data_IF_724846906209
#
_entry.id   IF_724846906209
#
_cell.length_a   1.000
_cell.length_b   1.000
_cell.length_c   1.000
_cell.angle_alpha   90.00
_cell.angle_beta   90.00
_cell.angle_gamma   90.00
#
_symmetry.space_group_name_H-M   'P 1'
#
loop_
_entity.id
_entity.type
_entity.pdbx_description
1 polymer ?
#
# COMPACT_ATOMS: atom_id res chain seq x y z
N UNK A 1 -13.80 -11.71 -6.68
CA UNK A 1 -12.91 -11.69 -5.70
C UNK A 1 -13.22 -12.46 -4.36
N UNK A 2 -12.63 -13.36 -4.15
CA UNK A 2 -13.20 -13.68 -2.29
C UNK A 2 -13.40 -12.77 -1.39
N UNK A 3 -12.69 -11.86 -1.28
CA UNK A 3 -12.30 -10.72 -0.59
C UNK A 3 -14.41 -10.20 -0.21
N UNK A 4 -14.61 -9.71 -1.28
CA UNK A 4 -16.11 -9.15 -1.49
C UNK A 4 -16.89 -10.46 -0.93
N UNK A 5 -16.93 -11.77 -0.74
CA UNK A 5 -17.41 -12.91 -0.30
C UNK A 5 -17.59 -12.79 1.63
N UNK A 6 -16.05 -12.52 1.72
CA UNK A 6 -15.36 -12.18 3.08
C UNK A 6 -15.82 -11.17 4.12
N UNK A 7 -16.80 -10.23 3.31
CA UNK A 7 -16.41 -8.89 3.73
C UNK A 7 -14.69 -8.23 3.91
N UNK A 8 -13.93 -8.20 3.61
CA UNK A 8 -12.48 -8.39 3.88
C UNK A 8 -12.11 -7.67 2.67
N UNK A 9 -10.68 -6.86 3.33
CA UNK A 9 -9.85 -5.83 2.05
C UNK A 9 -8.54 -6.70 1.89
N UNK A 10 -8.20 -6.58 1.09
CA UNK A 10 -6.77 -7.09 0.15
C UNK A 10 -6.08 -6.45 0.14
N UNK A 11 -4.56 -6.52 1.04
CA UNK A 11 -3.45 -5.40 0.28
C UNK A 11 -2.84 -7.03 -0.44
N UNK A 12 -2.28 -6.24 -1.96
CA UNK A 12 -1.30 -7.18 -2.71
C UNK A 12 -0.56 -6.57 -3.09
N UNK A 13 0.72 -7.02 -3.22
CA UNK A 13 2.09 -6.41 -4.14
C UNK A 13 1.98 -6.58 -5.70
N UNK A 14 1.87 -5.40 -6.25
CA UNK A 14 2.36 -5.72 -7.66
C UNK A 14 3.43 -7.07 -7.99
N UNK A 15 2.70 -7.74 -7.61
CA UNK A 15 3.54 -9.63 -7.74
C UNK A 15 4.87 -9.67 -9.49
N UNK A 16 6.03 -9.67 -8.57
CA UNK A 16 7.41 -9.62 -10.45
C UNK A 16 7.74 -8.82 -10.62
N UNK A 17 6.89 -7.32 -10.23
CA UNK A 17 7.49 -6.06 -10.80
C UNK A 17 8.31 -5.50 -10.29
N UNK A 18 9.59 -5.59 -11.14
CA UNK A 18 10.91 -4.51 -10.67
C UNK A 18 10.83 -3.66 -10.40
N UNK A 19 9.80 -3.08 -11.88
CA UNK A 19 10.06 -1.40 -12.91
C UNK A 19 8.27 -1.18 -11.80
N UNK A 20 8.42 0.38 -12.08
CA UNK A 20 7.29 1.51 -11.83
C UNK A 20 6.27 0.80 -12.97
N UNK A 21 6.85 0.88 -14.40
CA UNK A 21 6.58 0.48 -15.66
C UNK A 21 5.72 -0.48 -15.64
N UNK A 22 6.36 -1.73 -15.52
CA UNK A 22 5.62 -2.83 -14.75
C UNK A 22 4.66 -3.10 -13.84
N UNK A 23 4.73 -1.90 -12.48
CA UNK A 23 4.08 -2.10 -11.66
C UNK A 23 2.32 -1.38 -12.33
N UNK A 24 2.64 -0.41 -13.03
CA UNK A 24 1.60 0.57 -13.89
C UNK A 24 0.86 -0.42 -14.60
N UNK A 25 1.20 -1.38 -15.44
CA UNK A 25 1.13 -2.18 -16.23
C UNK A 25 0.31 -3.31 -15.45
N UNK A 26 0.59 -4.01 -14.56
CA UNK A 26 0.08 -4.60 -13.84
C UNK A 26 -1.25 -4.35 -13.06
N UNK A 27 -1.42 -3.10 -12.36
CA UNK A 27 -2.54 -2.54 -12.00
C UNK A 27 -3.57 -2.86 -13.12
N UNK A 28 -3.48 -2.83 -14.41
CA UNK A 28 -4.57 -2.74 -14.88
C UNK A 28 -5.10 -4.14 -15.10
N UNK A 29 -5.03 -5.05 -14.82
CA UNK A 29 -5.44 -6.29 -14.43
C UNK A 29 -6.70 -6.38 -13.50
N UNK A 30 -6.76 -5.41 -12.86
CA UNK A 30 -8.11 -4.87 -11.37
C UNK A 30 -8.74 -4.27 -12.03
N UNK A 31 -9.99 -4.66 -11.06
CA UNK A 31 -10.86 -3.33 -11.09
C UNK A 31 -11.71 -3.10 -10.10
N UNK A 32 -11.46 -3.93 -9.10
CA UNK A 32 -11.91 -4.56 -7.44
C UNK A 32 -11.37 -3.44 -6.59
N UNK A 33 -13.02 -3.66 -6.16
CA UNK A 33 -12.88 -1.99 -4.82
C UNK A 33 -12.26 -2.53 -3.52
N UNK A 34 -12.07 -3.93 -3.28
CA UNK A 34 -11.60 -4.85 -2.07
C UNK A 34 -10.16 -5.09 -2.29
N UNK A 35 -9.06 -4.01 -3.13
CA UNK A 35 -8.01 -4.51 -3.14
C UNK A 35 -7.42 -3.02 -2.89
N UNK A 36 -6.35 -2.89 -2.43
CA UNK A 36 -5.08 -2.21 -2.80
C UNK A 36 -3.54 -2.66 -3.00
N UNK A 37 -3.39 -2.18 -4.20
CA UNK A 37 -2.22 -2.38 -4.95
C UNK A 37 -0.76 -1.88 -4.14
N UNK A 38 0.28 -2.42 -3.84
CA UNK A 38 1.32 -1.94 -3.58
C UNK A 38 3.02 -2.23 -4.30
N UNK A 39 3.71 -1.28 -4.42
CA UNK A 39 4.97 -1.20 -4.68
C UNK A 39 6.11 -0.06 -4.14
N UNK A 40 6.78 -0.49 -3.81
CA UNK A 40 7.49 -1.52 -4.07
C UNK A 40 7.66 -2.64 -2.41
N UNK A 41 8.35 -3.23 -1.72
CA UNK A 41 8.68 -3.67 -0.84
C UNK A 41 9.59 -2.91 0.19
N UNK A 42 9.74 -3.30 1.41
CA UNK A 42 10.70 -3.29 2.34
C UNK A 42 11.88 -4.09 2.48
N UNK A 43 12.96 -3.35 2.93
CA UNK A 43 13.94 -3.73 3.41
C UNK A 43 13.89 -3.48 4.66
N UNK A 44 14.33 -5.00 5.75
CA UNK A 44 14.32 -5.15 7.05
C UNK A 44 14.83 -6.35 7.54
N UNK A 45 15.52 -5.74 8.90
CA UNK A 45 16.58 -7.10 9.22
C UNK A 45 15.60 -8.25 9.85
N UNK A 46 16.13 -9.13 9.21
CA UNK A 46 15.36 -10.57 9.96
C UNK A 46 16.31 -11.78 10.84
N UNK A 47 15.81 -11.80 11.79
CA UNK A 47 16.77 -11.77 13.13
C UNK A 47 17.08 -13.25 13.01
N UNK A 48 16.55 -13.95 12.28
CA UNK A 48 16.01 -15.56 12.03
C UNK A 48 17.45 -15.90 11.28
N UNK A 49 18.03 -14.80 9.93
CA UNK A 49 19.28 -15.22 9.40
C UNK A 49 20.12 -14.04 9.46
N UNK A 50 19.82 -13.30 10.47
CA UNK A 50 20.66 -11.91 11.15
C UNK A 50 21.13 -11.21 9.47
N UNK A 51 20.36 -11.03 8.17
CA UNK A 51 20.63 -10.39 7.39
C UNK A 51 19.35 -9.52 7.40
N UNK A 52 19.73 -8.24 6.17
CA UNK A 52 18.98 -7.31 5.92
C UNK A 52 17.81 -8.05 4.67
N UNK A 53 17.06 -7.93 4.54
CA UNK A 53 16.27 -8.64 3.73
C UNK A 53 14.78 -8.39 2.99
N UNK A 54 14.37 -8.97 1.80
CA UNK A 54 13.19 -8.19 1.12
C UNK A 54 12.32 -8.47 2.31
N UNK A 55 11.14 -7.73 2.50
CA UNK A 55 9.43 -8.00 3.33
C UNK A 55 8.35 -7.61 2.32
N UNK A 56 7.70 -8.10 2.15
CA UNK A 56 6.48 -8.29 1.43
C UNK A 56 5.46 -7.22 1.82
N UNK A 57 5.53 -5.75 1.05
CA UNK A 57 4.60 -4.85 1.68
C UNK A 57 3.52 -4.86 1.96
N UNK A 58 2.52 -5.71 1.25
CA UNK A 58 1.14 -6.61 1.99
C UNK A 58 1.20 -6.95 3.46
N UNK A 59 2.01 -7.61 4.04
CA UNK A 59 2.92 -8.22 5.52
C UNK A 59 2.30 -6.96 6.54
N UNK A 60 3.21 -5.70 6.09
CA UNK A 60 3.60 -4.63 6.75
C UNK A 60 2.46 -3.57 6.46
N UNK A 61 1.73 -3.63 6.28
CA UNK A 61 -0.09 -3.09 5.26
C UNK A 61 -0.82 -3.72 6.62
N UNK A 62 -1.41 -5.08 5.97
CA UNK A 62 -1.70 -5.60 7.18
C UNK A 62 -1.38 -5.45 8.76
N UNK A 63 -0.46 -5.51 9.02
CA UNK A 63 0.01 -5.20 10.39
C UNK A 63 -0.65 -3.91 10.96
N UNK A 64 0.30 -3.00 10.11
CA UNK A 64 -0.25 -1.51 10.48
C UNK A 64 -1.55 -1.17 10.49
N UNK A 65 -2.64 -1.79 9.48
CA UNK A 65 -4.19 -2.02 9.44
C UNK A 65 -4.46 -2.23 10.99
N UNK A 66 -4.26 -3.09 11.36
CA UNK A 66 -4.47 -3.49 12.58
C UNK A 66 -5.07 -2.65 13.85
N UNK A 67 -2.98 -2.19 13.52
CA UNK A 67 -2.92 -1.15 14.62
C UNK A 67 -3.28 0.20 14.71
N UNK A 68 -3.89 0.77 12.74
CA UNK A 68 -4.75 1.81 13.00
C UNK A 68 -6.20 1.35 12.98
N UNK A 69 -6.60 0.44 13.27
CA UNK A 69 -8.07 0.22 13.33
C UNK A 69 -8.05 0.19 15.00
N UNK A 70 -7.11 -0.25 15.66
CA UNK A 70 -7.29 -0.57 17.87
C UNK A 70 -6.99 1.27 18.25
N UNK A 71 -6.32 1.98 17.40
CA UNK A 71 -5.88 3.28 17.87
C UNK A 71 -6.48 4.28 17.45
N UNK A 72 -7.21 4.39 16.14
CA UNK A 72 -7.61 5.74 15.39
C UNK A 72 -9.10 4.82 14.51
N UNK A 73 -9.27 3.96 14.85
CA UNK A 73 -10.85 3.15 14.27
C UNK A 73 -10.16 3.09 12.80
N UNK A 74 -11.35 2.28 11.87
CA UNK A 74 -11.39 1.64 10.92
C UNK A 74 -11.43 2.72 9.60
N UNK A 75 -11.80 3.74 9.85
CA UNK A 75 -12.15 5.16 8.76
C UNK A 75 -11.07 5.83 8.81
N UNK A 76 -9.77 6.21 9.35
CA UNK A 76 -8.71 5.94 9.57
C UNK A 76 -8.01 5.45 8.37
N UNK A 77 -7.39 5.98 7.04
CA UNK A 77 -6.73 5.72 6.19
C UNK A 77 -5.08 5.20 6.79
N UNK A 78 -4.95 4.39 5.99
CA UNK A 78 -3.39 3.92 5.79
C UNK A 78 -1.97 4.74 5.46
N UNK A 79 -2.76 5.37 4.14
CA UNK A 79 -1.82 6.71 3.94
C UNK A 79 -1.08 7.18 5.04
N UNK A 80 -0.09 7.97 4.94
CA UNK A 80 0.15 8.62 5.45
C UNK A 80 0.91 8.25 7.29
N UNK A 81 0.84 6.83 7.55
CA UNK A 81 0.92 6.75 8.92
C UNK A 81 2.28 6.04 8.98
N UNK A 82 3.33 6.51 9.92
CA UNK A 82 4.45 5.75 10.39
C UNK A 82 4.60 4.13 9.93
N UNK A 83 5.80 3.40 9.13
CA UNK A 83 5.94 1.96 9.43
C UNK A 83 7.20 2.19 10.07
N UNK A 84 6.89 1.03 11.23
CA UNK A 84 8.06 0.72 12.29
C UNK A 84 8.58 -0.66 11.63
N UNK A 85 10.30 -0.59 12.02
CA UNK A 85 10.56 -1.73 11.79
C UNK A 85 11.40 -2.25 10.38
N UNK A 86 11.79 -0.64 9.42
CA UNK A 86 12.27 -0.90 8.30
C UNK A 86 13.47 -0.15 8.01
N UNK A 87 14.41 -0.54 7.23
CA UNK A 87 15.62 -0.08 6.93
C UNK A 87 15.39 0.34 5.43
N UNK A 88 14.36 0.18 4.90
CA UNK A 88 14.73 0.57 3.10
C UNK A 88 13.45 0.10 2.45
N UNK A 89 13.54 0.67 1.07
CA UNK A 89 12.35 -0.09 -0.05
C UNK A 89 13.50 -1.14 -0.71
N UNK A 90 12.93 -2.29 -1.54
CA UNK A 90 13.22 -2.89 -2.16
C UNK A 90 13.34 -2.49 -3.71
N UNK A 91 12.90 -1.31 -4.07
CA UNK A 91 13.16 -0.56 -5.08
C UNK A 91 13.22 0.95 -4.53
N UNK A 92 13.66 1.80 -5.79
CA UNK A 92 14.30 2.90 -5.27
C UNK A 92 12.86 4.09 -5.82
N UNK A 93 11.88 4.59 -5.02
CA UNK A 93 10.71 5.50 -5.60
C UNK A 93 11.36 7.11 -4.82
N UNK A 94 11.25 7.81 -6.17
CA UNK A 94 11.72 9.06 -5.76
C UNK A 94 10.63 9.75 -5.26
N UNK A 95 10.66 10.97 -4.39
CA UNK A 95 9.29 11.70 -3.92
C UNK A 95 10.22 12.91 -3.05
N UNK A 96 9.37 13.92 -3.45
CA UNK A 96 9.76 15.19 -2.53
C UNK A 96 8.42 15.96 -3.14
N UNK A 97 8.28 16.85 -1.60
CA UNK A 97 6.89 17.81 -1.52
C UNK A 97 6.67 18.63 -2.01
N UNK A 98 7.71 18.78 -3.26
CA UNK A 98 7.40 20.32 -4.15
C UNK A 98 7.71 19.66 -5.21
N UNK A 99 7.96 18.20 -5.88
CA UNK A 99 8.19 17.97 -6.96
C UNK A 99 6.72 17.36 -7.27
N UNK A 100 6.36 18.07 -8.52
CA UNK A 100 4.67 17.61 -8.88
C UNK A 100 4.75 16.17 -9.36
N UNK A 101 5.97 16.38 -10.21
CA UNK A 101 5.93 14.87 -11.09
C UNK A 101 6.86 13.87 -10.31
N UNK A 102 6.77 13.82 -9.50
CA UNK A 102 7.55 12.51 -8.36
C UNK A 102 6.88 11.39 -8.92
N UNK A 103 8.00 9.90 -8.91
CA UNK A 103 7.41 8.97 -8.71
C UNK A 103 6.37 8.02 -7.91
N UNK A 104 6.31 8.46 -7.00
CA UNK A 104 5.10 9.00 -5.42
C UNK A 104 4.21 8.88 -5.78
N UNK A 105 3.94 10.35 -6.89
CA UNK A 105 2.60 10.97 -7.22
C UNK A 105 2.39 9.95 -8.54
N UNK A 106 3.04 9.69 -9.69
CA UNK A 106 2.94 8.74 -10.96
C UNK A 106 2.04 7.71 -10.43
N UNK A 107 2.80 6.97 -9.34
CA UNK A 107 2.00 5.66 -9.13
C UNK A 107 0.93 5.70 -8.59
N UNK A 108 1.10 6.58 -7.23
CA UNK A 108 -0.74 7.00 -7.06
C UNK A 108 -1.45 7.80 -8.17
N UNK A 109 -1.23 8.44 -8.30
CA UNK A 109 -2.51 8.62 -9.75
C UNK A 109 -2.71 7.68 -10.78
N UNK A 110 -2.04 6.45 -10.54
CA UNK A 110 -2.11 5.03 -11.30
C UNK A 110 -2.70 4.34 -10.07
N UNK A 111 -3.59 4.56 -8.65
CA UNK A 111 -3.91 3.93 -8.33
C UNK A 111 -3.22 2.85 -7.36
N UNK A 112 -1.54 3.16 -7.08
CA UNK A 112 -1.06 1.93 -7.22
C UNK A 112 -0.38 2.61 -5.67
N UNK A 113 -0.71 2.32 -4.32
CA UNK A 113 0.02 2.80 -3.14
C UNK A 113 1.50 2.49 -3.13
N UNK A 114 2.36 3.65 -2.58
CA UNK A 114 4.09 3.41 -2.60
C UNK A 114 4.35 3.87 -1.46
N UNK A 115 5.52 3.88 -1.50
CA UNK A 115 6.37 4.45 0.02
C UNK A 115 7.18 4.98 0.00
N UNK A 116 7.22 6.17 0.32
CA UNK A 116 7.93 7.60 0.77
C UNK A 116 8.65 7.51 2.43
N UNK A 117 9.74 7.99 2.25
CA UNK A 117 10.69 8.54 3.49
C UNK A 117 10.39 10.10 3.69
N UNK A 118 9.37 10.00 4.92
CA UNK A 118 9.68 11.64 5.87
C UNK A 118 9.17 11.19 6.91
N UNK A 119 10.14 11.53 7.39
CA UNK A 119 9.95 11.29 9.14
C UNK A 119 10.02 9.92 9.46
N UNK A 120 10.61 8.63 8.82
CA UNK A 120 10.46 7.53 8.40
C UNK A 120 9.98 6.89 7.43
N UNK A 121 9.43 5.79 7.41
CA UNK A 121 9.15 5.43 6.28
C UNK A 121 7.56 5.37 6.40
N UNK A 122 6.64 5.59 5.14
CA UNK A 122 5.10 5.89 5.01
C UNK A 122 4.54 5.12 3.75
N UNK A 123 3.46 4.38 4.05
CA UNK A 123 2.63 4.31 3.00
C UNK A 123 2.30 5.77 2.61
N UNK A 124 2.03 5.57 1.31
CA UNK A 124 1.75 6.46 0.54
C UNK A 124 0.90 6.48 -0.73
N UNK A 125 -0.50 6.71 -0.18
CA UNK A 125 -1.61 6.56 -1.03
C UNK A 125 -2.73 5.40 -0.34
N UNK A 126 -4.12 5.66 -0.72
CA UNK A 126 -5.06 4.85 -0.37
C UNK A 126 -6.08 4.53 -1.40
N UNK A 127 -5.69 4.39 -2.21
CA UNK A 127 -6.86 4.20 -3.58
C UNK A 127 -6.59 2.79 -3.91
N UNK A 128 -7.86 2.38 -4.23
CA UNK A 128 -8.47 1.05 -4.80
C UNK A 128 -8.39 1.07 -6.39
N UNK A 129 -8.11 0.14 -7.31
CA UNK A 129 -8.42 -0.40 -8.56
C UNK A 129 -9.37 0.48 -8.96
N UNK A 130 -10.61 0.27 -8.74
CA UNK A 130 -12.06 0.82 -8.73
C UNK A 130 -12.11 2.40 -8.76
N UNK A 131 -11.92 3.02 -9.65
CA UNK A 131 -12.57 4.47 -10.27
C UNK A 131 -13.49 4.84 -10.14
N UNK A 132 -14.63 4.36 -9.86
CA UNK A 132 -16.06 5.13 -10.03
C UNK A 132 -16.55 5.61 -8.83
N UNK A 133 -16.98 4.20 -7.80
CA UNK A 133 -17.84 4.78 -6.57
C UNK A 133 -17.29 4.39 -5.54
N UNK A 134 -15.80 3.51 -5.08
CA UNK A 134 -15.23 3.48 -4.16
C UNK A 134 -13.71 3.41 -4.69
N UNK A 135 -13.13 4.74 -5.28
CA UNK A 135 -11.92 4.91 -5.23
C UNK A 135 -10.90 4.98 -3.77
N UNK A 136 -11.50 5.19 -2.69
CA UNK A 136 -10.77 4.95 -1.38
C UNK A 136 -11.28 3.65 -0.77
N UNK A 137 -9.78 3.53 -0.10
CA UNK A 137 -9.52 2.37 0.95
C UNK A 137 -10.84 2.56 1.90
N UNK A 138 -10.88 3.43 2.98
CA UNK A 138 -11.44 3.59 3.77
C UNK A 138 -13.23 3.67 3.54
N UNK A 139 -13.88 3.85 2.30
CA UNK A 139 -14.83 3.69 1.62
C UNK A 139 -15.19 2.66 1.75
N UNK A 140 -14.70 2.02 0.91
CA UNK A 140 -14.70 0.20 0.49
C UNK A 140 -14.43 -0.10 2.15
N UNK A 141 -13.31 0.02 2.75
CA UNK A 141 -13.97 -0.84 4.51
C UNK A 141 -14.71 -0.59 4.88
N UNK A 142 -15.84 1.01 5.10
CA UNK A 142 -16.28 1.38 5.86
C UNK A 142 -17.64 1.11 5.48
N UNK A 143 -17.92 0.34 4.40
CA UNK A 143 -19.41 0.28 3.84
C UNK A 143 -19.00 -1.54 4.08
N UNK A 144 -18.04 -2.60 4.11
CA UNK A 144 -18.02 -3.06 4.75
C UNK A 144 -18.21 -3.66 6.23
N UNK A 145 -18.23 -2.76 7.17
CA UNK A 145 -18.04 -3.03 8.38
C UNK A 145 -19.31 -2.35 9.04
N UNK A 146 -20.02 -1.18 8.10
CA UNK A 146 -21.61 -1.13 8.38
C UNK A 146 -22.52 -1.92 7.74
N UNK A 147 -22.37 -3.00 7.12
CA UNK A 147 -23.25 -4.28 6.12
C UNK A 147 -23.47 -5.15 6.68
#
# INVERSE_FOLDING_TARGET
MIAGKLRAFVYASCYGCNTMAEAITYRQKFNEREVMLLWPDFIAYNLKSGKNETFPAPAYACGLRAYIDHEQGWHKSLSNVPVKNVLGMSRHVFWSLQAEDSDANSLNNKEITTIIRRNGFRFWGNRTPETNAYIFEVYTRTAQVLA
#
